data_IF_475500562027
#
_entry.id   IF_475500562027
#
_cell.length_a   1.000
_cell.length_b   1.000
_cell.length_c   1.000
_cell.angle_alpha   90.00
_cell.angle_beta   90.00
_cell.angle_gamma   90.00
#
_symmetry.space_group_name_H-M   'P 1'
#
loop_
_entity.id
_entity.type
_entity.pdbx_description
1 polymer ?
#
# COMPACT_ATOMS: atom_id res chain seq x y z
N UNK A 1 -3.53 10.95 -2.92
CA UNK A 1 -3.64 12.29 -3.43
C UNK A 1 -5.28 12.67 -3.49
N UNK A 2 -6.27 13.14 -3.44
CA UNK A 2 -7.12 13.65 -3.77
C UNK A 2 -7.62 14.36 -4.63
N UNK A 3 -8.31 14.08 -6.05
CA UNK A 3 -8.77 14.69 -7.15
C UNK A 3 -9.26 15.90 -6.73
N UNK A 4 -8.96 16.76 -7.40
CA UNK A 4 -9.83 18.03 -7.93
C UNK A 4 -11.06 17.85 -8.10
N UNK A 5 -12.08 18.67 -8.09
CA UNK A 5 -13.46 19.32 -8.68
C UNK A 5 -13.80 19.09 -10.06
N UNK A 6 -12.81 20.09 -10.41
CA UNK A 6 -12.27 20.42 -12.05
C UNK A 6 -11.85 18.68 -12.63
N UNK A 7 -11.01 17.66 -12.20
CA UNK A 7 -10.80 16.89 -12.40
C UNK A 7 -11.84 15.65 -12.87
N UNK A 8 -12.59 15.73 -11.76
CA UNK A 8 -14.11 15.21 -11.66
C UNK A 8 -15.03 15.40 -12.59
N UNK A 9 -15.15 16.50 -12.69
CA UNK A 9 -15.88 17.20 -13.87
C UNK A 9 -15.45 16.64 -15.29
N UNK A 10 -14.12 17.36 -15.25
CA UNK A 10 -13.83 16.60 -16.84
C UNK A 10 -13.95 15.25 -16.65
N UNK A 11 -13.49 14.37 -15.99
CA UNK A 11 -13.73 12.67 -16.13
C UNK A 11 -15.48 12.67 -16.46
N UNK A 12 -16.30 13.23 -15.69
CA UNK A 12 -17.80 12.94 -16.01
C UNK A 12 -18.49 13.56 -16.91
N UNK A 13 -17.63 14.24 -17.91
CA UNK A 13 -18.22 14.85 -19.54
C UNK A 13 -17.27 13.61 -20.23
N UNK A 14 -16.06 13.39 -20.12
CA UNK A 14 -15.49 12.21 -20.86
C UNK A 14 -16.02 10.85 -21.11
N UNK A 15 -17.23 10.46 -19.57
CA UNK A 15 -17.96 9.56 -19.41
C UNK A 15 -19.52 9.51 -19.99
N UNK A 16 -19.87 10.77 -19.95
CA UNK A 16 -21.11 10.87 -20.66
C UNK A 16 -20.88 11.17 -22.46
N UNK A 17 -19.59 11.65 -23.03
CA UNK A 17 -19.16 11.56 -24.84
C UNK A 17 -18.97 10.02 -24.73
N UNK A 18 -18.48 8.99 -23.98
CA UNK A 18 -17.75 7.63 -24.24
C UNK A 18 -19.56 7.08 -24.21
N UNK A 19 -19.70 7.01 -23.60
CA UNK A 19 -21.09 6.12 -22.72
C UNK A 19 -22.38 6.65 -22.96
N UNK A 20 -23.03 7.77 -23.26
CA UNK A 20 -23.82 8.50 -23.39
C UNK A 20 -24.57 8.92 -22.09
N UNK A 21 -23.79 8.00 -21.22
CA UNK A 21 -24.93 8.05 -19.81
C UNK A 21 -24.56 9.01 -18.97
N UNK A 22 -25.55 9.66 -18.36
CA UNK A 22 -25.46 11.09 -17.24
C UNK A 22 -25.23 10.23 -15.88
N UNK A 23 -23.88 10.89 -14.89
CA UNK A 23 -23.72 10.39 -13.36
C UNK A 23 -23.63 11.30 -12.92
N UNK A 24 -23.78 11.07 -11.20
CA UNK A 24 -23.98 12.11 -10.58
C UNK A 24 -21.86 12.39 -10.56
N UNK A 25 -21.65 12.97 -9.76
CA UNK A 25 -20.49 13.74 -9.49
C UNK A 25 -19.64 12.82 -8.02
N UNK A 26 -20.73 12.53 -7.59
CA UNK A 26 -20.32 11.54 -6.50
C UNK A 26 -20.33 10.01 -7.15
N UNK A 27 -20.97 9.34 -8.17
CA UNK A 27 -20.58 8.52 -8.80
C UNK A 27 -19.50 8.66 -10.08
N UNK A 28 -19.54 9.85 -10.44
CA UNK A 28 -18.21 10.11 -11.13
C UNK A 28 -16.93 10.21 -10.66
N UNK A 29 -16.96 10.69 -9.72
CA UNK A 29 -15.66 10.78 -8.18
C UNK A 29 -15.23 8.79 -7.86
N UNK A 30 -16.00 7.69 -7.81
CA UNK A 30 -15.81 6.13 -7.07
C UNK A 30 -15.41 5.90 -8.44
N UNK A 31 -16.13 6.16 -9.39
CA UNK A 31 -15.46 5.41 -11.00
C UNK A 31 -13.88 5.80 -11.13
N UNK A 32 -13.59 7.45 -11.08
CA UNK A 32 -12.12 7.70 -11.50
C UNK A 32 -11.49 7.10 -10.45
N UNK A 33 -11.89 7.02 -9.02
CA UNK A 33 -11.16 6.49 -7.91
C UNK A 33 -10.57 4.85 -8.55
N UNK A 34 -11.64 3.82 -8.69
CA UNK A 34 -10.90 2.69 -9.45
C UNK A 34 -10.19 2.55 -10.79
N UNK A 35 -10.35 3.62 -11.42
CA UNK A 35 -10.09 3.57 -12.95
C UNK A 35 -8.51 3.77 -12.34
N UNK A 36 -8.46 4.77 -11.73
CA UNK A 36 -6.93 5.21 -11.14
C UNK A 36 -5.88 4.19 -10.82
N UNK A 37 -6.92 3.57 -9.44
CA UNK A 37 -6.26 2.20 -8.88
C UNK A 37 -5.81 1.10 -9.88
N UNK A 38 -6.50 0.78 -10.74
CA UNK A 38 -6.59 -0.44 -11.95
C UNK A 38 -5.20 -0.02 -12.82
N UNK A 39 -5.19 1.15 -13.07
CA UNK A 39 -3.97 1.68 -14.02
C UNK A 39 -2.49 1.83 -12.75
N UNK A 40 -2.83 2.22 -11.55
CA UNK A 40 -1.97 1.70 -10.75
C UNK A 40 -1.31 0.43 -10.62
N UNK A 41 -1.92 -0.68 -10.87
CA UNK A 41 -1.69 -1.99 -11.00
C UNK A 41 -0.63 -2.08 -12.25
N UNK A 42 -1.21 -1.67 -13.22
CA UNK A 42 -0.99 -1.75 -14.42
C UNK A 42 0.75 -1.34 -14.86
N UNK A 43 0.58 -0.05 -14.31
CA UNK A 43 1.66 1.07 -14.89
C UNK A 43 3.01 0.61 -13.70
N UNK A 44 2.50 0.22 -12.29
CA UNK A 44 3.54 0.00 -11.47
C UNK A 44 2.70 -1.49 -10.67
N UNK A 45 3.49 -2.42 -11.85
CA UNK A 45 3.57 -4.21 -10.87
C UNK A 45 4.39 -4.12 -9.60
N UNK A 46 3.61 -4.24 -8.85
CA UNK A 46 4.95 -4.04 -7.30
C UNK A 46 6.12 -5.12 -7.69
N UNK A 47 6.76 -4.17 -7.68
CA UNK A 47 8.26 -5.19 -8.38
C UNK A 47 8.24 -5.95 -6.79
N UNK A 48 7.90 -7.39 -7.27
CA UNK A 48 8.58 -8.41 -5.52
C UNK A 48 9.89 -8.05 -4.96
N UNK A 49 10.84 -7.18 -5.72
CA UNK A 49 12.52 -7.67 -5.26
C UNK A 49 12.95 -6.48 -4.14
N UNK A 50 11.97 -5.73 -3.54
CA UNK A 50 12.23 -4.82 -2.58
C UNK A 50 12.38 -4.82 -1.22
N UNK A 51 11.52 -6.16 -1.34
CA UNK A 51 10.92 -6.21 0.74
C UNK A 51 12.17 -7.25 0.97
N UNK A 52 12.97 -7.36 0.34
CA UNK A 52 14.72 -8.54 0.87
C UNK A 52 15.53 -7.56 1.27
N UNK A 53 15.40 -6.13 1.23
CA UNK A 53 16.49 -5.54 1.48
C UNK A 53 16.78 -5.17 2.66
N UNK A 54 15.97 -4.76 3.46
CA UNK A 54 16.09 -4.19 4.92
C UNK A 54 15.49 -5.54 6.67
N UNK A 55 16.16 -6.72 6.38
CA UNK A 55 15.99 -7.44 7.54
C UNK A 55 17.37 -8.27 7.58
N UNK A 56 18.69 -7.49 7.90
CA UNK A 56 19.73 -8.02 8.60
C UNK A 56 20.11 -6.75 9.42
N UNK A 57 19.87 -7.12 10.69
CA UNK A 57 20.00 -6.11 12.06
C UNK A 57 20.92 -7.42 12.53
N UNK A 58 22.02 -7.57 12.28
CA UNK A 58 22.41 -8.74 13.05
C UNK A 58 22.65 -7.97 14.72
N UNK A 59 21.85 -8.15 15.39
CA UNK A 59 21.95 -7.82 16.99
C UNK A 59 22.84 -8.82 17.60
N UNK A 60 23.96 -8.85 17.62
CA UNK A 60 24.65 -9.34 18.60
C UNK A 60 24.89 -8.69 19.69
N UNK A 61 24.26 -8.90 20.94
CA UNK A 61 23.96 -8.56 22.28
C UNK A 61 24.07 -9.95 23.21
N UNK A 62 25.40 -10.22 23.12
CA UNK A 62 26.20 -11.28 24.08
C UNK A 62 25.85 -10.50 25.80
N UNK A 63 25.12 -11.28 26.43
CA UNK A 63 24.61 -11.17 27.87
C UNK A 63 23.53 -12.53 27.99
N UNK A 64 24.03 -13.40 28.76
CA UNK A 64 24.02 -13.61 30.39
C UNK A 64 24.99 -14.41 30.74
N UNK A 65 25.78 -13.69 32.13
CA UNK A 65 26.31 -14.27 33.16
C UNK A 65 25.30 -14.94 33.87
N UNK A 66 25.88 -16.41 34.56
CA UNK A 66 25.86 -16.71 35.68
C UNK A 66 24.70 -17.20 37.15
N UNK A 67 25.11 -18.28 37.65
CA UNK A 67 24.37 -19.20 38.92
C UNK A 67 23.21 -19.77 38.27
N UNK A 68 23.55 -21.34 38.90
CA UNK A 68 23.20 -21.68 39.33
C UNK A 68 24.02 -22.85 40.36
N UNK A 69 23.46 -22.65 41.79
CA UNK A 69 24.79 -23.42 42.86
C UNK A 69 24.28 -24.82 42.93
N UNK A 70 24.81 -25.74 43.04
CA UNK A 70 24.83 -27.21 43.58
C UNK A 70 24.36 -27.30 44.78
N UNK A 71 24.22 -28.57 45.07
CA UNK A 71 24.75 -29.35 46.30
C UNK A 71 25.51 -30.54 46.65
N UNK A 72 26.40 -30.91 46.33
CA UNK A 72 26.59 -32.27 46.92
C UNK A 72 26.51 -32.07 47.93
N UNK A 73 26.25 -33.46 48.64
CA UNK A 73 26.42 -34.34 49.53
C UNK A 73 25.33 -35.68 49.64
N UNK A 74 25.73 -36.86 50.39
CA UNK A 74 27.12 -37.97 50.92
C UNK A 74 27.62 -38.71 49.80
#
# INVERSE_FOLDING_TARGET
MKPSAETIEKFRKAYFEEFGERISSKTAYEKFLNLTTLLRVILYPSNPERENRSGRKEDSNQKDNNIHRLPHRE
#
